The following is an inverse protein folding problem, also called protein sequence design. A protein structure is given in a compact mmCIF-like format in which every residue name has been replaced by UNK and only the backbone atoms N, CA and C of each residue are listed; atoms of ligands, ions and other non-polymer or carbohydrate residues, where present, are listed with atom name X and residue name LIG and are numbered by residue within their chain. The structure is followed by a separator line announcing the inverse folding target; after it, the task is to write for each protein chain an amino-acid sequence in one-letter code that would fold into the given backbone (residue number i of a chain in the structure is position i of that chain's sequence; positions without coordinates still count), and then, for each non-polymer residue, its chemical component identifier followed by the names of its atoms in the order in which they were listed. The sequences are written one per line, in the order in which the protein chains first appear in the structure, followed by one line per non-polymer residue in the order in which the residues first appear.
data_IF_176776268516
#
_entry.id   IF_176776268516
#
_cell.length_a   1.000
_cell.length_b   1.000
_cell.length_c   1.000
_cell.angle_alpha   90.00
_cell.angle_beta   90.00
_cell.angle_gamma   90.00
#
_symmetry.space_group_name_H-M   'P 1'
#
loop_
_entity.id
_entity.type
_entity.pdbx_description
1 polymer ?
#
# COMPACT_ATOMS: atom_id res chain seq x y z
N UNK A 1 30.28 27.08 14.88
CA UNK A 1 30.35 26.23 13.68
C UNK A 1 30.43 27.40 12.23
N UNK A 2 31.39 26.78 11.08
CA UNK A 2 32.03 27.90 10.31
C UNK A 2 30.77 27.55 9.60
N UNK A 3 30.61 28.74 8.34
CA UNK A 3 29.54 28.25 7.49
C UNK A 3 29.50 27.63 6.57
N UNK A 4 30.56 26.72 6.66
CA UNK A 4 30.69 25.18 5.84
C UNK A 4 30.23 24.13 6.10
N UNK A 5 30.82 24.19 7.75
CA UNK A 5 30.03 23.03 8.88
C UNK A 5 28.30 22.76 8.81
N UNK A 6 28.28 24.52 8.51
CA UNK A 6 26.55 24.86 8.80
C UNK A 6 25.98 24.23 7.18
N UNK A 7 26.32 24.61 5.85
CA UNK A 7 25.76 23.84 5.18
C UNK A 7 26.33 22.17 5.02
N UNK A 8 27.13 22.16 5.58
CA UNK A 8 27.61 20.14 5.21
C UNK A 8 26.36 19.83 6.21
N UNK A 9 26.20 20.56 7.17
CA UNK A 9 25.00 19.24 8.18
C UNK A 9 23.06 19.65 7.41
N UNK A 10 23.22 20.72 6.45
CA UNK A 10 21.77 20.72 5.92
C UNK A 10 21.87 19.63 4.98
N UNK A 11 23.03 19.47 3.98
CA UNK A 11 23.29 18.40 2.82
C UNK A 11 23.00 17.28 3.51
N UNK A 12 23.04 16.86 4.90
CA UNK A 12 23.39 15.44 5.38
C UNK A 12 21.64 15.62 5.51
N UNK A 13 21.26 16.55 6.24
CA UNK A 13 19.36 16.78 6.67
C UNK A 13 18.96 15.96 5.35
N UNK A 14 18.52 17.11 4.23
CA UNK A 14 17.90 16.71 2.74
C UNK A 14 18.40 15.34 2.43
N UNK A 15 19.18 14.78 2.38
CA UNK A 15 19.60 13.71 2.04
C UNK A 15 19.07 12.48 2.89
N UNK A 16 19.46 12.57 4.10
CA UNK A 16 18.61 11.64 4.89
C UNK A 16 17.15 11.63 4.67
N UNK A 17 16.25 13.13 4.51
CA UNK A 17 14.67 12.90 4.43
C UNK A 17 14.54 12.62 2.93
N UNK A 18 15.43 12.50 1.98
CA UNK A 18 15.07 11.78 0.84
C UNK A 18 15.54 10.54 0.40
N UNK A 19 16.34 9.75 1.59
CA UNK A 19 16.39 8.47 1.95
C UNK A 19 15.15 7.65 2.35
N UNK A 20 14.46 8.39 3.10
CA UNK A 20 13.32 8.30 4.28
C UNK A 20 12.08 8.03 3.35
N UNK A 21 12.14 9.10 2.47
CA UNK A 21 10.57 9.51 1.74
C UNK A 21 10.96 8.19 0.21
N UNK A 22 12.32 7.71 -0.18
CA UNK A 22 12.30 6.82 -0.95
C UNK A 22 12.11 5.89 -0.16
N UNK A 23 12.58 5.18 0.73
CA UNK A 23 11.94 3.66 1.63
C UNK A 23 10.68 3.75 2.13
N UNK A 24 9.96 5.12 2.39
CA UNK A 24 8.61 5.00 2.65
C UNK A 24 7.78 4.75 1.57
N UNK A 25 8.53 5.11 0.18
CA UNK A 25 7.53 4.87 -1.38
C UNK A 25 7.40 3.41 -1.69
N UNK A 26 8.99 2.95 -1.44
CA UNK A 26 9.33 1.22 -1.53
C UNK A 26 8.46 0.31 -1.24
N UNK A 27 8.17 1.04 0.31
CA UNK A 27 7.71 0.00 1.46
C UNK A 27 6.16 -0.03 1.28
N UNK A 28 5.56 1.11 0.41
CA UNK A 28 4.13 0.98 0.06
C UNK A 28 4.40 0.62 -1.41
N UNK A 29 4.88 1.10 -2.44
CA UNK A 29 4.75 -0.28 -2.94
C UNK A 29 4.81 -1.58 -3.36
N UNK A 30 5.90 -2.13 -2.54
CA UNK A 30 5.65 -3.35 -1.94
C UNK A 30 4.93 -4.07 -1.60
N UNK A 31 4.26 -3.57 -0.70
CA UNK A 31 2.63 -3.88 0.29
C UNK A 31 1.55 -3.64 -0.46
N UNK A 32 1.51 -2.92 -1.94
CA UNK A 32 0.52 -2.63 -2.71
C UNK A 32 0.38 -3.66 -4.02
N UNK A 33 1.52 -4.42 -4.03
CA UNK A 33 1.83 -4.95 -5.01
C UNK A 33 1.47 -6.97 -4.47
N UNK A 34 2.04 -6.95 -3.18
CA UNK A 34 1.78 -8.50 -2.41
C UNK A 34 0.29 -8.49 -2.25
N UNK A 35 -0.41 -7.15 -1.63
CA UNK A 35 -1.95 -6.99 -1.26
C UNK A 35 -2.58 -7.11 -2.88
N UNK A 36 -2.31 -6.72 -3.50
CA UNK A 36 -2.58 -6.92 -4.95
C UNK A 36 -2.96 -8.59 -5.52
N UNK A 37 -1.48 -8.91 -5.56
CA UNK A 37 -1.43 -10.17 -5.87
C UNK A 37 -2.23 -11.18 -4.95
N UNK A 38 -2.42 -10.70 -3.63
CA UNK A 38 -3.30 -11.61 -2.61
C UNK A 38 -4.97 -11.63 -3.00
N UNK A 39 -5.35 -10.57 -3.34
CA UNK A 39 -6.49 -10.16 -3.85
C UNK A 39 -6.92 -10.63 -5.70
N UNK A 40 -6.06 -10.86 -6.16
CA UNK A 40 -6.31 -11.15 -7.84
C UNK A 40 -6.51 -12.96 -7.59
N UNK A 41 -5.15 -13.83 -6.57
CA UNK A 41 -5.80 -14.75 -6.54
C UNK A 41 -6.61 -15.69 -5.36
N UNK A 42 -6.97 -14.90 -4.80
CA UNK A 42 -8.56 -15.10 -4.05
C UNK A 42 -9.57 -14.62 -4.94
N UNK A 43 -9.60 -13.84 -6.23
CA UNK A 43 -10.43 -13.68 -6.72
C UNK A 43 -10.54 -14.64 -7.93
N UNK A 44 -9.91 -15.42 -8.75
CA UNK A 44 -9.72 -15.90 -9.32
C UNK A 44 -10.55 -17.77 -9.41
N UNK A 45 -10.44 -17.72 -8.01
CA UNK A 45 -11.16 -18.88 -7.29
C UNK A 45 -12.67 -18.86 -7.78
N UNK A 46 -13.23 -17.90 -8.25
CA UNK A 46 -14.70 -16.96 -8.35
C UNK A 46 -15.11 -16.78 -9.73
N UNK A 47 -14.13 -15.91 -10.21
CA UNK A 47 -14.30 -15.03 -11.36
C UNK A 47 -12.82 -14.54 -12.34
N UNK A 48 -12.38 -15.04 -13.19
CA UNK A 48 -11.48 -14.85 -13.82
C UNK A 48 -10.91 -13.67 -13.47
N UNK A 49 -9.84 -12.83 -12.85
CA UNK A 49 -9.20 -11.52 -12.44
C UNK A 49 -8.98 -10.85 -13.50
N UNK A 50 -8.51 -11.92 -14.69
CA UNK A 50 -7.75 -10.79 -16.22
C UNK A 50 -8.96 -9.74 -16.46
N UNK A 51 -10.35 -10.47 -17.08
CA UNK A 51 -11.77 -9.57 -17.40
C UNK A 51 -12.18 -8.69 -16.52
N UNK A 52 -12.10 -8.20 -15.31
CA UNK A 52 -12.83 -7.59 -14.66
C UNK A 52 -11.73 -6.02 -13.89
N UNK A 53 -12.25 -5.06 -14.45
CA UNK A 53 -12.30 -3.60 -14.02
C UNK A 53 -11.92 -3.51 -12.78
N UNK A 54 -11.27 -2.39 -12.65
CA UNK A 54 -10.59 -1.77 -11.19
C UNK A 54 -11.95 -1.56 -10.81
N UNK A 55 -13.04 -0.68 -11.27
CA UNK A 55 -14.53 -0.41 -10.63
C UNK A 55 -14.62 -1.15 -10.50
N UNK A 56 -14.95 -2.91 -10.97
CA UNK A 56 -15.39 -3.82 -10.71
C UNK A 56 -14.85 -4.81 -9.32
N UNK A 57 -13.42 -4.22 -9.09
CA UNK A 57 -13.14 -4.75 -7.86
C UNK A 57 -13.13 -4.30 -6.88
N UNK A 58 -13.15 -2.73 -7.04
CA UNK A 58 -13.72 -2.01 -6.38
C UNK A 58 -15.02 -2.11 -5.64
N UNK A 59 -16.37 -1.96 -6.67
CA UNK A 59 -17.40 -2.59 -6.08
C UNK A 59 -17.61 -4.31 -5.46
N UNK A 60 -16.74 -5.11 -5.70
CA UNK A 60 -16.94 -6.80 -4.83
C UNK A 60 -16.28 -6.18 -3.46
N UNK A 61 -15.19 -5.62 -3.53
CA UNK A 61 -14.63 -5.10 -2.43
C UNK A 61 -15.69 -5.05 -0.89
N UNK A 62 -16.57 -3.48 -1.75
CA UNK A 62 -17.44 -2.60 -1.14
C UNK A 62 -18.61 -3.52 -0.79
N UNK A 63 -18.95 -4.56 -1.24
CA UNK A 63 -20.17 -5.20 -1.06
C UNK A 63 -19.83 -6.44 0.02
N UNK A 64 -18.35 -6.81 0.09
CA UNK A 64 -17.98 -7.60 1.03
C UNK A 64 -17.61 -7.51 2.03
N UNK A 65 -16.99 -6.15 2.19
CA UNK A 65 -17.13 -5.52 3.41
C UNK A 65 -18.52 -5.04 4.30
N UNK A 66 -19.76 -4.84 3.13
CA UNK A 66 -21.02 -4.72 4.38
C UNK A 66 -21.24 -5.82 4.68
N UNK A 67 -20.89 -7.27 4.16
CA UNK A 67 -21.55 -7.91 4.88
C UNK A 67 -21.27 -8.41 6.41
N UNK A 68 -22.54 -9.08 6.86
CA UNK A 68 -22.26 -8.75 8.51
C UNK A 68 -21.31 -9.80 8.79
N UNK A 69 -21.15 -11.27 7.69
CA UNK A 69 -19.44 -12.18 8.75
C UNK A 69 -18.46 -11.20 8.50
N UNK A 70 -17.96 -10.23 7.32
CA UNK A 70 -16.89 -9.85 7.03
C UNK A 70 -16.30 -8.59 8.23
N UNK A 71 -17.81 -7.87 8.42
CA UNK A 71 -17.83 -7.37 10.02
C UNK A 71 -17.69 -8.20 10.99
N UNK A 72 -17.92 -8.94 11.72
CA UNK A 72 -17.76 -9.78 12.94
C UNK A 72 -16.37 -10.27 12.98
N UNK A 73 -15.78 -10.59 11.56
CA UNK A 73 -14.25 -11.05 11.31
C UNK A 73 -13.41 -9.77 11.39
N UNK A 74 -13.73 -8.90 11.00
CA UNK A 74 -13.20 -7.86 11.18
C UNK A 74 -13.09 -7.36 12.73
N UNK A 75 -14.19 -7.36 13.61
CA UNK A 75 -14.21 -6.98 15.07
C UNK A 75 -13.58 -7.95 15.59
N UNK A 76 -13.17 -9.37 15.24
CA UNK A 76 -12.54 -10.19 16.50
C UNK A 76 -11.17 -10.50 15.93
N UNK A 77 -10.57 -9.58 15.02
CA UNK A 77 -9.00 -9.59 14.53
C UNK A 77 -8.15 -8.70 15.26
#
# INVERSE_FOLDING_TARGET
MTELEALQAKRREEAARKRANLKERKARTRRLIQRGAILENALNDYIQSDNISNDDIVKIVYFAIQSPEVAQYIAEM
#
